data_IF_440063078999
#
_entry.id   IF_440063078999
#
_cell.length_a   1.000
_cell.length_b   1.000
_cell.length_c   1.000
_cell.angle_alpha   90.00
_cell.angle_beta   90.00
_cell.angle_gamma   90.00
#
_symmetry.space_group_name_H-M   'P 1'
#
loop_
_entity.id
_entity.type
_entity.pdbx_description
1 polymer ?
#
# COMPACT_ATOMS: atom_id res chain seq x y z
N UNK A 1 6.39 4.67 -3.87
CA UNK A 1 5.20 5.42 -3.08
C UNK A 1 5.44 4.72 -1.74
N UNK A 2 4.71 5.21 -0.41
CA UNK A 2 3.52 4.52 -0.30
C UNK A 2 3.51 3.05 -0.37
N UNK A 3 3.44 2.66 0.45
CA UNK A 3 3.16 1.22 1.09
C UNK A 3 2.93 -0.23 0.28
N UNK A 4 3.84 -0.88 0.32
CA UNK A 4 3.71 -2.02 -0.79
C UNK A 4 2.73 -3.40 -0.25
N UNK A 5 2.22 -4.21 -0.86
CA UNK A 5 1.10 -5.51 -0.63
C UNK A 5 2.37 -6.61 -1.15
N UNK A 6 2.13 -7.60 0.41
CA UNK A 6 2.99 -8.35 0.10
C UNK A 6 2.57 -9.45 0.05
N UNK A 7 3.72 -10.87 -0.15
CA UNK A 7 2.69 -12.23 -0.54
C UNK A 7 2.23 -12.55 0.10
N UNK A 8 2.11 -11.86 1.56
CA UNK A 8 0.78 -12.74 2.38
C UNK A 8 -0.85 -12.34 1.86
N UNK A 9 -0.92 -11.50 0.83
CA UNK A 9 -2.10 -11.57 -0.08
C UNK A 9 -2.87 -12.24 -0.38
N UNK A 10 -4.46 -12.51 0.14
CA UNK A 10 -5.62 -13.28 -0.14
C UNK A 10 -6.27 -12.93 -1.17
N UNK A 11 -5.99 -11.89 -1.83
CA UNK A 11 -6.64 -11.61 -3.33
C UNK A 11 -8.22 -11.00 -2.83
N UNK A 12 -8.63 -10.76 -1.68
CA UNK A 12 -9.95 -10.86 -1.30
C UNK A 12 -10.84 -9.69 -1.53
N UNK A 13 -10.38 -8.40 -2.38
CA UNK A 13 -11.06 -7.51 -2.82
C UNK A 13 -10.97 -6.40 -1.83
N UNK A 14 -11.21 -6.21 -0.76
CA UNK A 14 -11.60 -5.36 0.50
C UNK A 14 -10.62 -4.12 0.39
N UNK A 15 -10.03 -3.83 -0.54
CA UNK A 15 -9.18 -2.24 -0.10
C UNK A 15 -8.89 -1.77 -1.36
N UNK A 16 -9.71 -2.46 -2.61
CA UNK A 16 -9.68 -1.65 -4.13
C UNK A 16 -10.18 -0.55 -3.96
N UNK A 17 -11.30 -0.43 -3.26
CA UNK A 17 -12.36 0.78 -3.99
C UNK A 17 -11.81 2.01 -2.54
N UNK A 18 -10.92 1.08 -1.41
CA UNK A 18 -10.19 2.27 -0.25
C UNK A 18 -9.88 3.16 -0.73
N UNK A 19 -8.75 2.88 -1.88
CA UNK A 19 -7.51 3.65 -2.37
C UNK A 19 -8.02 4.69 -3.10
N UNK A 20 -8.05 6.49 -2.66
CA UNK A 20 -8.72 7.36 -2.66
C UNK A 20 -8.22 8.15 -4.41
N UNK A 21 -7.09 7.00 -4.83
CA UNK A 21 -6.48 7.70 -6.10
C UNK A 21 -6.24 6.31 -7.08
N UNK A 22 -6.71 5.84 -7.03
CA UNK A 22 -6.85 4.74 -7.95
C UNK A 22 -5.40 3.91 -8.18
N UNK A 23 -5.21 3.80 -7.05
CA UNK A 23 -2.99 3.66 -7.34
C UNK A 23 -3.30 1.61 -6.90
N UNK A 24 -4.52 1.07 -6.74
CA UNK A 24 -4.48 -0.37 -6.51
C UNK A 24 -4.97 -0.85 -7.69
N UNK A 25 -4.23 -1.92 -7.82
CA UNK A 25 -4.92 -2.77 -9.14
C UNK A 25 -5.42 -4.42 -8.67
N UNK A 26 -5.96 -5.07 -9.00
CA UNK A 26 -6.21 -6.24 -9.04
C UNK A 26 -4.93 -7.50 -9.38
N UNK A 27 -4.65 -9.15 -9.13
CA UNK A 27 -3.96 -9.72 -9.13
C UNK A 27 -4.14 -10.13 -10.53
N UNK A 28 -4.85 -9.95 -11.69
CA UNK A 28 -4.95 -9.88 -13.22
C UNK A 28 -4.37 -8.54 -13.53
N UNK A 29 -4.29 -7.10 -13.50
CA UNK A 29 -3.56 -6.22 -13.90
C UNK A 29 -2.57 -6.03 -13.15
N UNK A 30 -1.74 -6.86 -12.37
CA UNK A 30 -0.57 -7.00 -11.52
C UNK A 30 0.42 -6.66 -12.45
N UNK A 31 1.37 -5.57 -12.53
CA UNK A 31 2.58 -6.04 -13.67
C UNK A 31 3.48 -7.05 -13.66
N UNK A 32 4.00 -7.26 -12.63
CA UNK A 32 4.65 -8.07 -12.03
C UNK A 32 4.11 -10.15 -11.87
N UNK A 33 2.95 -10.08 -12.47
CA UNK A 33 2.46 -11.41 -12.71
C UNK A 33 2.19 -12.14 -11.59
N UNK A 34 2.40 -11.71 -10.58
CA UNK A 34 1.81 -12.17 -9.36
C UNK A 34 0.35 -12.32 -8.65
N UNK A 35 -0.17 -13.33 -7.78
CA UNK A 35 -1.55 -13.32 -7.78
C UNK A 35 -1.92 -12.73 -6.20
N UNK A 36 -1.44 -11.88 -6.57
CA UNK A 36 -1.73 -10.57 -5.40
C UNK A 36 -2.09 -9.40 -5.75
N UNK A 37 -2.51 -8.57 -4.91
CA UNK A 37 -2.76 -7.10 -6.00
C UNK A 37 -1.56 -6.31 -5.51
N UNK A 38 -1.89 -5.09 -6.46
CA UNK A 38 -0.27 -4.73 -6.50
C UNK A 38 -1.10 -3.21 -6.33
N UNK A 39 0.42 -2.29 -5.92
CA UNK A 39 0.02 -0.39 -5.87
C UNK A 39 1.37 -0.02 -6.63
N UNK A 40 0.69 0.98 -7.47
CA UNK A 40 1.57 1.48 -8.49
C UNK A 40 2.45 2.62 -7.56
N UNK A 41 3.64 2.20 -7.15
CA UNK A 41 4.44 3.34 -6.46
C UNK A 41 4.70 4.63 -6.73
N UNK A 42 4.16 4.64 -8.25
CA UNK A 42 3.55 6.33 -8.47
C UNK A 42 2.95 7.12 -8.75
N UNK A 43 1.71 6.66 -8.00
CA UNK A 43 -0.05 7.10 -7.64
C UNK A 43 -0.68 7.32 -6.39
N UNK A 44 -0.55 6.49 -5.42
CA UNK A 44 -1.18 6.40 -4.02
C UNK A 44 0.23 7.39 -3.44
N UNK A 45 -0.69 8.37 -2.65
CA UNK A 45 0.06 9.40 -1.65
C UNK A 45 -0.18 9.30 -0.17
N UNK A 46 -0.06 7.42 -0.04
CA UNK A 46 0.18 7.11 1.36
C UNK A 46 -1.31 7.72 2.16
N UNK A 47 -2.77 7.79 1.60
CA UNK A 47 -3.71 8.77 1.53
C UNK A 47 -3.51 10.08 2.25
N UNK A 48 -2.20 10.47 2.05
CA UNK A 48 -2.09 12.32 2.40
C UNK A 48 -3.07 12.95 1.92
N UNK A 49 -3.89 13.91 2.72
CA UNK A 49 -4.57 14.55 2.59
C UNK A 49 -6.33 14.17 2.05
N UNK A 50 -6.16 13.03 2.44
CA UNK A 50 -7.53 12.08 2.02
C UNK A 50 -8.11 11.18 3.67
N UNK A 51 -6.86 10.85 4.32
CA UNK A 51 -7.07 9.93 5.36
C UNK A 51 -5.92 9.92 6.13
N UNK A 52 -6.11 10.22 8.00
CA UNK A 52 -5.20 9.91 8.76
C UNK A 52 -4.20 8.46 8.46
N UNK A 53 -4.28 7.45 8.25
CA UNK A 53 -3.63 6.64 7.44
C UNK A 53 -3.70 5.78 6.24
N UNK A 54 -3.22 5.23 5.67
CA UNK A 54 -3.65 4.08 4.40
C UNK A 54 -4.76 3.45 4.49
N UNK A 55 -5.85 3.80 3.83
CA UNK A 55 -6.91 3.23 3.92
C UNK A 55 -7.31 1.49 3.60
N UNK A 56 -6.11 1.44 2.37
CA UNK A 56 -6.11 -0.27 1.83
C UNK A 56 -5.69 -1.30 3.24
N UNK A 57 -4.74 -0.82 4.12
CA UNK A 57 -3.89 -1.04 5.12
C UNK A 57 -5.21 -1.36 6.33
N UNK A 58 -6.74 -0.29 6.39
CA UNK A 58 -7.21 -0.85 7.60
C UNK A 58 -8.27 -1.38 7.19
N UNK A 59 -8.45 -1.63 5.55
CA UNK A 59 -9.60 -2.47 5.24
C UNK A 59 -8.70 -4.19 4.74
N UNK A 60 -7.81 -3.79 5.04
CA UNK A 60 -6.79 -5.62 5.05
C UNK A 60 -7.31 -6.26 5.60
N UNK A 61 -7.61 -7.73 5.23
CA UNK A 61 -8.09 -8.56 6.56
C UNK A 61 -6.60 -9.02 7.39
N UNK A 62 -5.68 -9.31 6.74
CA UNK A 62 -4.59 -9.30 6.37
C UNK A 62 -3.58 -8.67 7.34
N UNK A 63 -3.12 -9.20 8.49
CA UNK A 63 -2.46 -8.34 9.13
C UNK A 63 -0.88 -8.28 8.33
N UNK A 64 0.16 -7.55 8.50
CA UNK A 64 0.92 -7.65 7.95
C UNK A 64 1.22 -7.53 6.13
N UNK A 65 -0.01 -7.49 5.61
CA UNK A 65 -0.27 -7.87 4.20
C UNK A 65 0.37 -6.12 3.43
N UNK A 66 -0.18 -5.38 4.22
CA UNK A 66 0.15 -3.94 3.82
C UNK A 66 1.33 -3.32 4.45
N UNK A 67 2.47 -3.33 3.83
CA UNK A 67 4.11 -2.58 4.51
C UNK A 67 4.24 -1.39 3.80
N UNK A 68 5.21 -0.65 4.72
CA UNK A 68 5.97 0.59 4.41
C UNK A 68 6.61 0.39 3.17
N UNK A 69 7.01 0.86 2.62
CA UNK A 69 8.21 1.30 1.46
C UNK A 69 8.58 2.28 1.13
N UNK A 70 9.83 2.61 0.11
CA UNK A 70 10.17 3.52 -0.01
C UNK A 70 9.77 5.05 -1.02
N UNK A 71 9.66 5.66 -0.98
CA UNK A 71 8.95 6.99 -1.09
C UNK A 71 9.62 7.07 -2.48
N UNK A 72 8.58 7.20 -3.25
CA UNK A 72 8.66 7.57 -5.03
C UNK A 72 9.19 9.02 -5.47
N UNK A 73 10.10 9.56 -5.97
CA UNK A 73 10.16 10.98 -6.28
C UNK A 73 8.91 11.29 -7.07
N UNK A 74 8.39 12.31 -6.65
CA UNK A 74 7.40 13.38 -6.27
C UNK A 74 6.19 12.94 -5.68
N UNK A 75 5.75 11.87 -5.18
CA UNK A 75 5.10 11.10 -3.97
C UNK A 75 5.10 11.63 -2.36
N UNK A 76 3.68 12.14 -2.08
CA UNK A 76 4.46 12.78 -0.35
C UNK A 76 5.13 11.29 0.54
N UNK A 77 5.34 11.92 1.62
CA UNK A 77 5.31 11.20 2.81
C UNK A 77 5.07 11.46 4.07
N UNK A 78 4.38 10.40 4.82
CA UNK A 78 4.06 10.83 6.38
C UNK A 78 5.71 11.38 7.40
N UNK A 79 5.55 12.21 7.82
CA UNK A 79 7.13 12.52 8.19
C UNK A 79 6.76 11.79 9.88
N UNK A 80 6.12 11.19 10.29
CA UNK A 80 5.85 10.21 11.55
C UNK A 80 6.31 8.95 11.14
N UNK A 81 6.53 8.98 9.36
CA UNK A 81 7.38 7.05 8.97
C UNK A 81 8.82 7.43 8.50
N UNK A 82 9.65 7.15 9.69
CA UNK A 82 11.10 7.23 9.42
C UNK A 82 11.92 6.28 8.30
N UNK A 83 12.99 6.44 7.87
CA UNK A 83 13.43 5.40 7.00
C UNK A 83 13.69 3.81 7.04
N UNK A 84 13.90 3.23 8.73
CA UNK A 84 13.84 2.22 9.02
C UNK A 84 12.84 1.74 9.10
N UNK A 85 11.48 2.20 8.92
CA UNK A 85 9.97 1.54 8.98
C UNK A 85 9.89 1.60 7.49
N UNK A 86 10.47 2.31 6.77
CA UNK A 86 10.40 1.80 5.11
C UNK A 86 11.52 0.89 4.85
N UNK A 87 11.11 -0.17 4.96
CA UNK A 87 12.00 -1.32 4.79
C UNK A 87 10.99 -2.71 4.31
N UNK A 88 9.78 -2.47 3.77
CA UNK A 88 8.93 -3.57 3.03
C UNK A 88 8.95 -4.72 4.09
N UNK A 89 9.37 -4.90 5.33
CA UNK A 89 8.27 -5.53 6.54
C UNK A 89 7.93 -5.17 7.59
N UNK A 90 7.59 -3.62 7.58
CA UNK A 90 7.04 -2.99 9.13
C UNK A 90 5.61 -2.67 8.45
N UNK A 91 4.90 -3.61 8.67
CA UNK A 91 3.32 -3.35 9.01
C UNK A 91 3.13 -1.39 9.06
N UNK A 92 1.67 -1.63 8.04
CA UNK A 92 0.85 -0.46 8.23
C UNK A 92 0.61 -0.22 9.73
N UNK A 93 -0.29 -1.04 10.18
CA UNK A 93 -0.74 -1.69 11.40
C UNK A 93 0.17 -2.14 12.21
N UNK A 94 0.42 -1.90 13.29
CA UNK A 94 0.59 -2.99 14.33
C UNK A 94 -0.36 -3.95 15.21
#
# INVERSE_FOLDING_TARGET
MAVKITDSCIACGSYIDECPVNAIVDDVDNPENQERYYIYANKCVECIGYNDQPACASACPTDGCIVWSTIEPGQPGRDNINTQMRNENTAVFI
#
